data_IF_621713296584
#
_entry.id   IF_621713296584
#
_cell.length_a   1.000
_cell.length_b   1.000
_cell.length_c   1.000
_cell.angle_alpha   90.00
_cell.angle_beta   90.00
_cell.angle_gamma   90.00
#
_symmetry.space_group_name_H-M   'P 1'
#
loop_
_entity.id
_entity.type
_entity.pdbx_description
1 polymer ?
#
# COMPACT_ATOMS: atom_id res chain seq x y z
N UNK A 1 -4.58 -7.42 -10.57
CA UNK A 1 -4.96 -6.99 -8.98
C UNK A 1 -5.42 -5.86 -8.54
N UNK A 2 -6.44 -4.88 -8.04
CA UNK A 2 -5.91 -4.26 -7.07
C UNK A 2 -7.13 -4.15 -5.98
N UNK A 3 -6.28 -3.73 -4.97
CA UNK A 3 -6.93 -3.56 -3.40
C UNK A 3 -6.98 -2.60 -2.31
N UNK A 4 -7.56 -2.23 -2.38
CA UNK A 4 -7.91 -1.13 -1.13
C UNK A 4 -8.34 -1.09 0.38
N UNK A 5 -7.86 -1.36 1.60
CA UNK A 5 -7.76 -1.82 2.75
C UNK A 5 -8.65 -0.76 3.15
N UNK A 6 -8.48 0.58 3.15
CA UNK A 6 -9.28 1.72 3.56
C UNK A 6 -10.84 1.51 2.96
N UNK A 7 -11.23 0.70 2.24
CA UNK A 7 -12.45 0.18 1.60
C UNK A 7 -13.30 -0.79 2.48
N UNK A 8 -12.72 -1.81 3.02
CA UNK A 8 -12.90 -2.88 4.20
C UNK A 8 -12.50 -2.12 5.42
N UNK A 9 -12.40 -2.11 5.72
CA UNK A 9 -11.67 -1.70 7.32
C UNK A 9 -12.39 -0.15 7.99
N UNK A 10 -12.82 0.12 8.37
CA UNK A 10 -12.70 1.36 8.92
C UNK A 10 -11.34 1.87 10.22
N UNK A 11 -11.32 2.94 10.21
CA UNK A 11 -9.95 3.50 10.86
C UNK A 11 -9.65 2.96 12.63
N UNK A 12 -10.93 2.82 13.25
CA UNK A 12 -11.44 2.51 14.63
C UNK A 12 -11.32 0.92 14.81
N UNK A 13 -11.81 0.06 13.78
CA UNK A 13 -11.36 -1.34 13.19
C UNK A 13 -10.16 -1.80 13.61
N UNK A 14 -9.37 -0.91 12.62
CA UNK A 14 -7.87 -0.95 12.11
C UNK A 14 -7.04 -0.84 13.07
N UNK A 15 -7.73 0.36 14.28
CA UNK A 15 -7.17 0.67 15.44
C UNK A 15 -6.96 -0.52 16.00
N UNK A 16 -8.07 -1.72 16.70
CA UNK A 16 -8.56 -2.61 17.34
C UNK A 16 -7.61 -3.70 16.97
N UNK A 17 -7.56 -3.79 15.62
CA UNK A 17 -6.57 -4.95 15.00
C UNK A 17 -5.19 -4.73 14.88
N UNK A 18 -4.32 -2.90 15.10
CA UNK A 18 -3.37 -3.26 15.29
C UNK A 18 -2.79 -2.23 16.36
N UNK A 19 -3.42 -2.68 17.54
CA UNK A 19 -2.85 -1.82 18.46
C UNK A 19 -1.50 -1.75 19.25
N UNK A 20 -0.42 -2.13 18.89
CA UNK A 20 1.17 -1.72 18.71
C UNK A 20 0.95 -0.30 17.89
N UNK A 21 0.38 0.01 17.02
CA UNK A 21 0.53 1.33 15.52
C UNK A 21 -0.25 1.80 15.87
N UNK A 22 0.36 3.43 15.72
CA UNK A 22 -0.45 4.48 15.84
C UNK A 22 -1.77 5.18 14.86
N UNK A 23 -2.48 5.48 15.01
CA UNK A 23 -3.26 5.76 14.16
C UNK A 23 -3.58 6.37 12.85
N UNK A 24 -2.02 7.08 12.66
CA UNK A 24 -1.23 7.60 11.24
C UNK A 24 -0.91 6.46 10.26
N UNK A 25 -0.73 5.07 11.26
CA UNK A 25 -0.28 3.83 10.56
C UNK A 25 -1.54 3.74 9.65
N UNK A 26 -2.56 3.87 9.83
CA UNK A 26 -3.88 3.43 9.03
C UNK A 26 -3.64 3.63 7.53
N UNK A 27 -4.02 2.61 6.50
CA UNK A 27 -3.55 2.86 5.44
C UNK A 27 -4.29 3.70 4.07
N UNK A 28 -4.87 4.71 4.79
CA UNK A 28 -5.44 5.82 4.15
C UNK A 28 -4.85 6.65 2.82
N UNK A 29 -5.89 6.27 1.89
CA UNK A 29 -5.24 6.51 0.53
C UNK A 29 -3.98 5.66 -0.45
N UNK A 30 -3.92 4.50 0.49
CA UNK A 30 -2.73 3.96 0.06
C UNK A 30 -3.71 2.70 -0.95
N UNK A 31 -3.40 1.95 -2.38
CA UNK A 31 -3.94 0.99 -3.00
C UNK A 31 -2.87 0.18 -3.39
N UNK A 32 -3.30 -1.03 -3.15
CA UNK A 32 -2.34 -1.93 -3.82
C UNK A 32 -2.43 -2.70 -5.02
N UNK A 33 -1.56 -2.78 -5.82
CA UNK A 33 -1.35 -3.46 -7.30
C UNK A 33 -0.87 -4.32 -7.51
N UNK A 34 -1.59 -5.61 -7.76
CA UNK A 34 -0.77 -7.32 -7.82
C UNK A 34 -0.83 -7.62 -9.11
N UNK A 35 0.22 -7.41 -9.57
CA UNK A 35 0.79 -8.06 -11.02
C UNK A 35 0.90 -9.57 -11.04
N UNK A 36 -0.01 -9.76 -10.88
CA UNK A 36 -0.28 -11.72 -11.19
C UNK A 36 0.08 -12.67 -12.14
N UNK A 37 0.61 -11.12 -13.77
CA UNK A 37 1.10 -12.07 -14.79
C UNK A 37 2.04 -11.55 -15.14
N UNK A 38 3.52 -11.46 -15.40
CA UNK A 38 4.73 -10.35 -15.59
C UNK A 38 5.47 -11.72 -17.13
N UNK A 39 5.08 -11.38 -18.39
CA UNK A 39 5.66 -12.96 -18.89
C UNK A 39 6.96 -12.89 -19.04
N UNK A 40 7.70 -11.90 -18.94
CA UNK A 40 9.14 -11.58 -19.27
C UNK A 40 9.81 -10.91 -17.94
N UNK A 41 8.78 -10.89 -16.93
CA UNK A 41 10.11 -10.33 -15.77
C UNK A 41 9.20 -10.61 -14.64
N UNK A 42 9.19 -10.09 -13.05
CA UNK A 42 9.01 -10.35 -11.69
C UNK A 42 7.40 -9.98 -11.84
N UNK A 43 6.52 -10.94 -11.49
CA UNK A 43 5.42 -10.81 -10.29
C UNK A 43 5.41 -10.28 -9.01
N UNK A 44 4.89 -9.56 -8.60
CA UNK A 44 4.57 -8.99 -7.41
C UNK A 44 3.29 -7.86 -7.25
N UNK A 45 3.63 -7.62 -5.92
CA UNK A 45 2.78 -6.04 -5.64
C UNK A 45 3.25 -4.45 -5.72
N UNK A 46 2.96 -4.12 -5.71
CA UNK A 46 3.14 -2.53 -5.56
C UNK A 46 2.04 -1.81 -5.45
N UNK A 47 2.47 -0.54 -4.73
CA UNK A 47 1.97 0.16 -3.66
C UNK A 47 1.75 1.54 -4.27
N UNK A 48 0.19 2.20 -4.50
CA UNK A 48 0.36 4.03 -5.33
C UNK A 48 -0.75 4.39 -3.85
N UNK A 49 -0.69 6.00 -4.23
CA UNK A 49 -1.19 6.93 -3.87
C UNK A 49 -2.79 7.01 -4.17
N UNK A 50 -3.88 6.71 -4.18
CA UNK A 50 -4.95 7.11 -4.33
C UNK A 50 -5.60 8.42 -3.99
N UNK A 51 -6.18 9.04 -4.60
CA UNK A 51 -6.79 10.30 -4.57
C UNK A 51 -8.42 9.99 -4.97
N UNK A 52 -8.69 9.98 -3.77
CA UNK A 52 -10.34 9.78 -3.44
C UNK A 52 -11.31 10.93 -4.52
N UNK A 53 -11.12 12.17 -4.27
CA UNK A 53 -11.55 13.55 -5.23
C UNK A 53 -11.29 13.44 -6.82
N UNK A 54 -10.37 12.97 -6.95
CA UNK A 54 -9.74 12.74 -8.40
C UNK A 54 -10.24 11.11 -9.40
N UNK A 55 -10.39 10.18 -8.27
CA UNK A 55 -10.36 8.68 -8.80
C UNK A 55 -8.84 8.94 -9.60
N UNK A 56 -7.83 9.84 -8.78
CA UNK A 56 -6.14 8.81 -9.66
C UNK A 56 -5.58 8.55 -8.55
N UNK A 57 -5.10 7.83 -9.11
CA UNK A 57 -3.03 6.74 -8.89
C UNK A 57 -2.40 7.74 -8.84
N UNK A 58 -1.46 8.01 -7.97
CA UNK A 58 -0.14 8.88 -8.21
C UNK A 58 0.86 7.96 -7.45
N UNK A 59 2.32 8.43 -8.06
CA UNK A 59 3.35 7.39 -7.48
C UNK A 59 3.70 7.65 -5.96
N UNK A 60 3.38 6.60 -5.19
CA UNK A 60 4.04 6.46 -3.85
C UNK A 60 5.33 6.42 -3.66
N UNK A 61 5.83 7.70 -3.86
CA UNK A 61 7.40 7.62 -3.18
C UNK A 61 7.95 6.71 -2.73
N UNK A 62 8.76 5.46 -2.96
CA UNK A 62 8.83 4.74 -1.85
C UNK A 62 10.05 5.43 -1.28
N UNK A 63 9.75 5.24 -0.19
CA UNK A 63 10.97 5.65 0.78
C UNK A 63 12.18 4.66 0.31
N UNK A 64 12.90 4.97 -0.25
CA UNK A 64 14.00 4.45 -0.85
C UNK A 64 15.13 3.98 0.39
N UNK A 65 16.00 3.13 0.30
CA UNK A 65 17.05 2.87 1.91
C UNK A 65 16.55 1.93 2.08
N UNK A 66 16.42 0.35 2.21
CA UNK A 66 16.78 -0.55 2.96
C UNK A 66 18.05 -0.92 1.79
N UNK A 67 19.35 -0.09 2.77
CA UNK A 67 20.79 -0.67 2.20
C UNK A 67 20.74 -1.87 2.50
N UNK A 68 20.99 -2.77 1.29
CA UNK A 68 21.62 -4.29 1.07
C UNK A 68 23.11 -4.05 1.90
N UNK A 69 23.33 -4.40 2.67
CA UNK A 69 24.72 -4.63 3.33
C UNK A 69 25.33 -5.93 2.56
N UNK A 70 26.29 -6.04 1.92
CA UNK A 70 26.97 -6.85 0.92
C UNK A 70 27.82 -7.71 1.66
N UNK A 71 27.88 -8.58 2.23
CA UNK A 71 28.62 -9.57 3.22
C UNK A 71 29.75 -10.01 2.08
#
# INVERSE_FOLDING_TARGET
FLSREEMYTTPEQWAQQHPDLPMSAYPKGVAQVIVAKHRNGPTGSVELRFREKLAKFEDWVLRTEEAHEPQ
#
